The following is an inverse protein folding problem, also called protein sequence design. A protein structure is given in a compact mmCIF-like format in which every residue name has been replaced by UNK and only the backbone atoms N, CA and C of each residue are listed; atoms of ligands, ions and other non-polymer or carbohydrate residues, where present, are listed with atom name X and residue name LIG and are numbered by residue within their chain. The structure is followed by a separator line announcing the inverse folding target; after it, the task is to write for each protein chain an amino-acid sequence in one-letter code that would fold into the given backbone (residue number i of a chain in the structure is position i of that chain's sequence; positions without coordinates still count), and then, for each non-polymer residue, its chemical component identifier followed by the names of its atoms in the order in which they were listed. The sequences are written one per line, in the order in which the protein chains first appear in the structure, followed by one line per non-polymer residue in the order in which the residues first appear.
data_IF_841498673524
#
_entry.id   IF_841498673524
#
_cell.length_a   1.000
_cell.length_b   1.000
_cell.length_c   1.000
_cell.angle_alpha   90.00
_cell.angle_beta   90.00
_cell.angle_gamma   90.00
#
_symmetry.space_group_name_H-M   'P 1'
#
loop_
_entity.id
_entity.type
_entity.pdbx_description
1 polymer ?
#
# COMPACT_ATOMS: atom_id res chain seq x y z
N UNK A 1 2.87 -18.41 -16.95
CA UNK A 1 1.98 -16.95 -16.89
C UNK A 1 2.84 -15.91 -16.10
N UNK A 2 2.89 -15.28 -16.84
CA UNK A 2 3.81 -14.19 -15.82
C UNK A 2 2.75 -13.56 -15.09
N UNK A 3 2.92 -13.33 -13.80
CA UNK A 3 2.10 -12.86 -12.68
C UNK A 3 3.23 -11.30 -12.32
N UNK A 4 2.22 -10.30 -12.96
CA UNK A 4 2.18 -9.22 -12.83
C UNK A 4 1.89 -8.26 -11.38
N UNK A 5 2.88 -7.58 -10.83
CA UNK A 5 2.48 -7.08 -9.76
C UNK A 5 1.75 -6.06 -9.89
N UNK A 6 0.58 -4.88 -9.62
CA UNK A 6 0.35 -4.20 -10.22
C UNK A 6 0.37 -2.70 -8.83
N UNK A 7 0.41 -1.47 -9.34
CA UNK A 7 0.40 -0.38 -7.95
C UNK A 7 -1.11 -0.41 -7.73
N UNK A 8 -1.42 -0.41 -6.42
CA UNK A 8 -3.12 -0.27 -6.19
C UNK A 8 -3.32 0.95 -6.42
N UNK A 9 -2.57 1.84 -6.15
CA UNK A 9 -2.88 3.65 -6.68
C UNK A 9 -2.68 3.71 -8.06
N UNK A 10 -1.90 3.61 -8.50
CA UNK A 10 -2.30 4.06 -10.35
C UNK A 10 -1.92 3.27 -11.18
N UNK A 11 -1.59 1.91 -10.79
CA UNK A 11 -1.92 0.47 -11.50
C UNK A 11 -0.74 0.17 -12.83
N UNK A 12 -0.16 0.63 -12.57
CA UNK A 12 1.59 0.55 -13.59
C UNK A 12 1.96 -0.38 -12.61
N UNK A 13 2.58 -1.68 -13.86
CA UNK A 13 3.00 -2.67 -13.35
C UNK A 13 4.73 -2.27 -12.72
N UNK A 14 4.74 -3.04 -11.61
CA UNK A 14 5.97 -2.80 -10.64
C UNK A 14 7.04 -4.02 -10.82
N UNK A 15 8.11 -3.36 -10.28
CA UNK A 15 9.25 -4.34 -10.49
C UNK A 15 9.13 -4.70 -9.45
N UNK A 16 9.05 -6.37 -8.86
CA UNK A 16 8.69 -6.72 -7.82
C UNK A 16 10.03 -7.25 -6.50
N UNK A 17 10.89 -6.72 -6.93
CA UNK A 17 12.26 -6.36 -6.40
C UNK A 17 11.86 -4.60 -5.84
N UNK A 18 11.21 -3.98 -5.91
CA UNK A 18 11.80 -2.25 -5.66
C UNK A 18 9.86 -2.34 -4.76
N UNK A 19 9.02 -3.31 -4.96
CA UNK A 19 7.24 -3.40 -4.78
C UNK A 19 7.50 -2.95 -3.21
N UNK A 20 7.10 -1.44 -2.69
CA UNK A 20 6.44 -1.57 -1.72
C UNK A 20 4.79 -1.63 -1.21
N UNK A 21 5.24 -2.42 0.41
CA UNK A 21 3.61 -3.19 0.63
C UNK A 21 3.30 -2.32 1.86
N UNK A 22 2.11 -1.93 1.72
CA UNK A 22 1.26 -1.68 2.70
C UNK A 22 0.21 -2.12 3.19
N UNK A 23 0.37 -2.34 4.64
CA UNK A 23 -1.32 -2.70 5.33
C UNK A 23 -2.56 -1.83 5.12
N UNK A 24 -3.48 -2.71 4.62
CA UNK A 24 -4.98 -1.29 4.74
C UNK A 24 -5.47 -2.22 5.82
N UNK A 25 -5.95 -0.71 6.74
CA UNK A 25 -6.52 -0.74 8.12
C UNK A 25 -8.40 -0.94 7.63
N UNK A 26 -9.29 -2.07 7.94
CA UNK A 26 -10.35 -1.80 7.94
C UNK A 26 -11.12 -0.53 8.72
N UNK A 27 -10.47 -0.67 9.50
CA UNK A 27 -10.83 0.37 10.70
C UNK A 27 -11.25 1.54 10.22
N UNK A 28 -10.22 2.50 9.67
CA UNK A 28 -10.16 3.75 9.21
C UNK A 28 -10.00 3.82 7.42
N UNK A 29 -9.64 2.75 6.73
CA UNK A 29 -9.64 2.85 5.48
C UNK A 29 -8.42 3.50 4.87
N UNK A 30 -7.58 3.80 5.82
CA UNK A 30 -6.25 3.82 5.81
C UNK A 30 -4.92 3.07 5.64
N UNK A 31 -4.15 3.42 4.67
CA UNK A 31 -2.74 2.58 4.28
C UNK A 31 -1.96 2.74 5.85
N UNK A 32 -0.91 1.24 6.19
CA UNK A 32 -0.28 1.95 7.21
C UNK A 32 1.25 0.67 6.82
N UNK A 33 2.16 1.33 7.53
CA UNK A 33 3.61 0.46 7.38
C UNK A 33 3.25 -0.74 7.61
N UNK A 34 2.42 -0.95 9.31
CA UNK A 34 2.38 -1.49 9.80
C UNK A 34 1.08 -1.38 10.69
N UNK A 35 -0.06 -1.96 10.72
CA UNK A 35 -1.41 -2.07 11.15
C UNK A 35 -1.53 -2.04 11.75
N UNK A 36 -1.71 -1.01 12.78
CA UNK A 36 -2.25 -0.94 14.38
C UNK A 36 -2.76 -2.37 15.19
N UNK A 37 -2.72 -2.53 16.00
CA UNK A 37 -3.04 -4.21 16.54
C UNK A 37 -4.66 -3.59 16.82
N UNK A 38 -5.15 -2.56 17.16
CA UNK A 38 -6.52 -2.05 17.36
C UNK A 38 -7.01 -2.07 15.92
N UNK A 39 -6.23 -2.12 15.17
CA UNK A 39 -7.51 -2.26 13.88
C UNK A 39 -7.29 -2.98 13.09
N UNK A 40 -8.19 -3.68 12.35
CA UNK A 40 -8.69 -4.91 11.83
C UNK A 40 -7.78 -4.94 9.95
N UNK A 41 -7.01 -5.72 9.83
CA UNK A 41 -5.91 -5.19 8.61
C UNK A 41 -6.67 -6.41 7.34
N UNK A 42 -6.55 -5.69 6.25
CA UNK A 42 -7.27 -6.50 5.18
C UNK A 42 -6.33 -6.70 4.33
N UNK A 43 -4.67 -7.01 4.74
CA UNK A 43 -3.58 -7.75 4.12
C UNK A 43 -3.38 -6.43 3.33
N UNK A 44 -1.81 -7.31 2.93
CA UNK A 44 -0.52 -6.12 2.07
C UNK A 44 -1.07 -5.69 0.45
N UNK A 45 -1.03 -4.58 0.41
CA UNK A 45 -1.26 -4.03 -0.87
C UNK A 45 -0.31 -3.51 -1.52
N UNK A 46 0.30 -3.90 -2.39
CA UNK A 46 1.51 -3.34 -3.70
C UNK A 46 1.31 -1.58 -3.67
N UNK A 47 2.29 -0.85 -3.62
CA UNK A 47 2.45 0.39 -4.36
C UNK A 47 4.18 0.46 -4.94
N UNK A 48 3.92 1.18 -6.01
CA UNK A 48 4.84 1.95 -6.38
C UNK A 48 5.85 2.73 -5.16
N UNK A 49 7.12 3.22 -5.13
CA UNK A 49 8.17 4.04 -4.33
C UNK A 49 7.20 5.15 -3.97
N UNK A 50 7.06 6.05 -5.28
CA UNK A 50 6.74 7.11 -5.23
C UNK A 50 5.16 7.13 -4.38
N UNK A 51 4.12 6.18 -4.99
CA UNK A 51 2.92 6.25 -4.95
C UNK A 51 3.01 5.88 -2.97
N UNK A 52 3.11 4.87 -3.07
CA UNK A 52 3.39 4.67 -0.94
C UNK A 52 3.63 5.78 -0.53
N UNK A 53 4.34 7.07 -0.58
CA UNK A 53 4.77 8.18 -0.12
C UNK A 53 3.57 8.90 -0.60
N UNK A 54 3.22 8.94 -1.62
CA UNK A 54 2.12 9.56 -1.69
C UNK A 54 1.18 9.56 -0.75
N UNK A 55 0.74 8.32 -0.89
CA UNK A 55 -0.46 7.55 -0.27
C UNK A 55 -0.33 7.64 1.11
N UNK A 56 0.85 7.71 1.64
CA UNK A 56 1.15 8.09 3.23
C UNK A 56 0.68 9.17 3.38
N UNK A 57 1.43 10.39 2.72
CA UNK A 57 0.86 12.02 2.76
C UNK A 57 -0.40 12.12 2.91
N UNK A 58 -1.14 11.34 1.99
CA UNK A 58 -2.54 11.74 2.49
C UNK A 58 -3.48 11.02 3.14
N UNK A 59 -2.47 9.81 3.87
CA UNK A 59 -3.51 9.10 4.65
C UNK A 59 -2.70 9.93 6.35
N UNK A 60 -2.25 10.37 6.54
CA UNK A 60 -1.50 10.83 7.77
C UNK A 60 -0.97 11.97 7.72
N UNK A 61 -0.58 13.09 6.58
CA UNK A 61 0.04 14.49 7.04
C UNK A 61 -1.08 15.19 5.93
N UNK A 62 -1.52 15.77 6.81
CA UNK A 62 -2.49 16.57 5.80
C UNK A 62 -2.05 18.19 5.80
#
# INVERSE_FOLDING_TARGET
MDLKIRCTRCDEVLNPKKVVWRDLSNTDGKYYIDCPEDHISQGGFPFGSSCAKTQWKEDHEN
#
